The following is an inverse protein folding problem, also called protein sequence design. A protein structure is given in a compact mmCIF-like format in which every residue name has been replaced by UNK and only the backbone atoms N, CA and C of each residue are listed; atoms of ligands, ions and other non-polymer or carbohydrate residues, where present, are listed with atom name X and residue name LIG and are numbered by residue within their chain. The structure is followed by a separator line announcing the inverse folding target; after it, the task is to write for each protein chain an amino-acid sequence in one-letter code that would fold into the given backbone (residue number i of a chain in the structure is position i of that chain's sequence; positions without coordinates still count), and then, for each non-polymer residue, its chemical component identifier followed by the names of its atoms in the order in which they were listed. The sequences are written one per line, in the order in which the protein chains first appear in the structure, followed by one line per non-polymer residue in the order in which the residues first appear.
data_IF_383111805998
#
_entry.id   IF_383111805998
#
_cell.length_a   1.000
_cell.length_b   1.000
_cell.length_c   1.000
_cell.angle_alpha   90.00
_cell.angle_beta   90.00
_cell.angle_gamma   90.00
#
_symmetry.space_group_name_H-M   'P 1'
#
loop_
_entity.id
_entity.type
_entity.pdbx_description
1 polymer ?
#
# COMPACT_ATOMS: atom_id res chain seq x y z
N UNK A 1 8.38 -48.75 30.13
CA UNK A 1 8.56 -47.93 31.54
C UNK A 1 9.49 -46.56 31.90
N UNK A 2 11.13 -47.11 31.58
CA UNK A 2 11.92 -45.60 31.74
C UNK A 2 11.97 -45.01 30.77
N UNK A 3 10.97 -44.71 29.91
CA UNK A 3 11.35 -43.22 29.00
C UNK A 3 10.41 -42.00 29.41
N UNK A 4 9.22 -42.48 30.16
CA UNK A 4 8.43 -41.44 30.78
C UNK A 4 9.26 -40.82 31.85
N UNK A 5 9.99 -41.32 32.78
CA UNK A 5 10.38 -40.54 34.07
C UNK A 5 11.45 -39.58 33.50
N UNK A 6 12.53 -39.90 31.98
CA UNK A 6 13.55 -38.79 31.58
C UNK A 6 12.60 -37.17 31.35
N UNK A 7 11.59 -37.88 30.51
CA UNK A 7 10.24 -36.90 30.18
C UNK A 7 10.26 -35.68 30.99
N UNK A 8 10.14 -36.10 32.50
CA UNK A 8 9.00 -35.86 33.69
C UNK A 8 10.19 -34.45 34.12
N UNK A 9 11.08 -34.99 34.22
CA UNK A 9 12.78 -34.77 34.65
C UNK A 9 13.05 -33.15 33.83
N UNK A 10 12.93 -33.38 32.66
CA UNK A 10 13.14 -32.46 31.83
C UNK A 10 12.41 -31.46 31.76
N UNK A 11 10.95 -31.57 32.01
CA UNK A 11 10.03 -30.49 31.95
C UNK A 11 9.83 -29.99 33.44
N UNK A 12 10.46 -30.39 34.31
CA UNK A 12 10.45 -29.99 35.89
C UNK A 12 11.96 -28.99 35.91
N UNK A 13 13.05 -29.33 34.80
CA UNK A 13 14.44 -28.64 34.87
C UNK A 13 13.91 -27.21 34.05
N UNK A 14 12.96 -26.96 33.39
CA UNK A 14 12.67 -26.01 32.44
C UNK A 14 11.68 -25.18 32.86
N UNK A 15 11.03 -25.35 33.69
CA UNK A 15 10.04 -24.68 34.67
C UNK A 15 10.81 -24.03 35.32
N UNK A 16 11.52 -24.87 35.70
CA UNK A 16 12.40 -23.68 37.30
C UNK A 16 13.40 -22.89 36.55
N UNK A 17 14.20 -22.60 35.42
CA UNK A 17 14.68 -21.94 34.66
C UNK A 17 14.02 -20.63 34.37
N UNK A 18 12.56 -20.63 33.81
CA UNK A 18 11.84 -19.90 32.85
C UNK A 18 10.89 -19.08 34.57
N UNK A 19 10.94 -19.39 35.65
CA UNK A 19 10.39 -18.76 37.30
C UNK A 19 11.45 -17.93 37.03
N UNK A 20 13.03 -18.38 37.34
CA UNK A 20 14.02 -17.52 37.70
C UNK A 20 13.92 -16.02 36.33
N UNK A 21 14.32 -16.52 35.27
CA UNK A 21 14.10 -15.29 34.61
C UNK A 21 13.23 -14.26 34.77
N UNK A 22 12.00 -14.60 34.84
CA UNK A 22 10.68 -13.71 34.99
C UNK A 22 10.55 -12.96 36.50
N UNK A 23 11.67 -13.41 37.51
CA UNK A 23 11.54 -12.54 38.63
C UNK A 23 12.71 -11.48 38.56
N UNK A 24 13.34 -11.68 37.36
CA UNK A 24 14.60 -10.69 36.92
C UNK A 24 14.32 -9.89 36.40
N UNK A 25 13.28 -9.72 35.30
CA UNK A 25 13.01 -8.98 34.39
C UNK A 25 11.76 -8.02 35.08
N UNK A 26 10.78 -8.61 35.52
CA UNK A 26 9.74 -7.75 36.89
C UNK A 26 9.98 -6.48 37.36
N UNK A 27 11.23 -6.08 37.58
CA UNK A 27 11.70 -5.12 38.53
C UNK A 27 12.22 -3.56 37.48
N UNK A 28 11.71 -3.06 36.44
CA UNK A 28 11.86 -2.09 35.44
C UNK A 28 10.47 -1.37 35.63
N UNK A 29 10.07 -0.47 36.04
CA UNK A 29 9.19 1.29 36.58
C UNK A 29 8.75 0.91 34.58
N UNK A 30 7.56 1.30 34.51
CA UNK A 30 7.24 1.99 33.21
C UNK A 30 7.64 3.55 33.46
N UNK A 31 8.27 4.26 32.40
CA UNK A 31 7.99 5.51 32.42
C UNK A 31 6.88 6.03 32.04
N UNK A 32 6.81 7.29 32.75
CA UNK A 32 5.87 8.13 32.53
C UNK A 32 5.30 8.43 31.38
N UNK A 33 3.81 8.49 30.88
CA UNK A 33 3.71 9.61 29.27
C UNK A 33 3.44 10.64 29.05
N UNK A 34 4.67 11.50 27.93
CA UNK A 34 4.36 12.32 27.66
C UNK A 34 3.03 13.36 27.68
N UNK A 35 2.78 14.11 28.88
CA UNK A 35 1.34 15.68 28.31
C UNK A 35 2.36 15.98 26.95
N UNK A 36 1.03 15.69 26.11
CA UNK A 36 0.79 17.05 24.88
C UNK A 36 0.62 18.69 25.23
N UNK A 37 1.47 19.39 25.63
CA UNK A 37 0.71 20.62 25.07
C UNK A 37 0.58 20.95 24.43
N UNK A 38 -0.37 21.43 23.38
CA UNK A 38 -0.58 21.73 22.31
C UNK A 38 -0.75 23.29 22.15
N UNK A 39 0.76 23.98 22.20
CA UNK A 39 1.11 25.43 21.84
C UNK A 39 0.55 25.52 20.39
N UNK A 40 -0.57 25.40 19.70
CA UNK A 40 -0.91 26.49 18.90
C UNK A 40 -0.79 27.86 18.75
N UNK A 41 1.07 28.15 18.54
CA UNK A 41 1.46 29.28 18.54
C UNK A 41 1.17 29.52 16.50
N UNK A 42 -0.30 30.07 16.18
CA UNK A 42 -0.91 31.02 15.38
C UNK A 42 0.64 31.49 14.87
N UNK A 43 1.20 31.36 13.80
CA UNK A 43 2.15 32.23 13.48
C UNK A 43 2.53 34.08 14.04
N UNK A 44 3.74 33.73 14.84
CA UNK A 44 4.20 35.01 15.72
C UNK A 44 4.52 35.71 14.34
N UNK A 45 3.72 37.02 14.12
CA UNK A 45 4.28 37.96 13.05
C UNK A 45 5.33 38.54 13.72
N UNK A 46 6.41 38.29 13.20
CA UNK A 46 7.37 39.48 13.52
C UNK A 46 7.18 40.13 13.07
N UNK A 47 6.79 41.06 13.68
CA UNK A 47 6.45 42.88 14.15
C UNK A 47 7.53 42.83 14.02
N UNK A 48 8.23 43.36 12.53
CA UNK A 48 8.87 44.08 12.40
C UNK A 48 8.11 45.08 12.07
N UNK A 49 8.59 46.14 12.86
CA UNK A 49 7.77 47.66 13.27
C UNK A 49 9.14 48.36 12.52
N UNK A 50 9.36 48.62 10.77
CA UNK A 50 9.62 49.40 9.90
C UNK A 50 8.30 50.56 10.10
N UNK A 51 9.04 51.80 10.55
CA UNK A 51 8.01 52.84 10.34
C UNK A 51 8.01 53.43 9.25
N UNK A 52 6.63 52.67 8.45
CA UNK A 52 6.45 53.16 7.44
C UNK A 52 5.45 54.49 7.20
N UNK A 53 6.33 55.12 7.41
CA UNK A 53 5.70 56.86 7.13
C UNK A 53 5.40 57.07 6.07
N UNK A 54 3.93 56.65 5.38
CA UNK A 54 3.26 56.59 4.73
C UNK A 54 2.09 55.92 4.02
N UNK A 55 1.42 55.15 5.37
CA UNK A 55 0.19 54.82 5.14
C UNK A 55 -1.09 55.33 5.41
N UNK A 56 -1.49 56.00 4.42
CA UNK A 56 -3.13 56.66 4.31
C UNK A 56 -3.59 56.64 5.12
N UNK A 57 -4.31 57.55 6.34
CA UNK A 57 -5.35 56.47 7.10
C UNK A 57 -6.37 56.65 6.71
N UNK A 58 -6.11 56.74 4.77
CA UNK A 58 -7.11 56.74 3.98
C UNK A 58 -8.12 55.46 3.68
N UNK A 59 -6.78 54.52 3.67
CA UNK A 59 -7.33 53.24 3.13
C UNK A 59 -7.93 52.39 4.45
N UNK A 60 -7.31 52.69 6.29
CA UNK A 60 -7.90 51.40 7.00
C UNK A 60 -9.65 52.45 7.02
N UNK A 61 -10.10 53.35 6.70
CA UNK A 61 -11.27 54.29 6.49
C UNK A 61 -12.58 53.64 5.65
N UNK A 62 -12.00 52.83 4.70
CA UNK A 62 -12.76 52.19 3.60
C UNK A 62 -13.69 51.01 4.05
N UNK A 63 -13.03 50.71 4.78
CA UNK A 63 -13.55 48.87 5.76
C UNK A 63 -15.24 49.42 6.44
N UNK A 64 -15.50 50.24 5.85
CA UNK A 64 -17.11 51.02 6.34
C UNK A 64 -17.75 49.55 6.03
N UNK A 65 -18.13 48.84 6.78
CA UNK A 65 -19.36 47.82 7.70
C UNK A 65 -20.29 47.12 6.21
N UNK A 66 -19.75 47.03 4.94
CA UNK A 66 -20.79 46.64 3.81
C UNK A 66 -19.53 46.11 2.73
N UNK A 67 -18.22 46.06 2.93
CA UNK A 67 -17.39 45.84 2.27
C UNK A 67 -17.56 44.03 1.33
N UNK A 68 -18.11 43.97 2.13
CA UNK A 68 -17.87 42.10 1.49
C UNK A 68 -19.03 41.85 0.42
N UNK A 69 -20.01 42.35 0.36
CA UNK A 69 -20.56 42.32 -0.56
C UNK A 69 -20.67 43.13 -2.10
N UNK A 70 -19.65 44.14 -1.83
CA UNK A 70 -18.71 44.44 -2.87
C UNK A 70 -17.63 43.62 -3.29
N UNK A 71 -16.99 42.88 -2.51
CA UNK A 71 -16.41 41.72 -2.94
C UNK A 71 -16.96 40.55 -3.50
N UNK A 72 -17.67 39.89 -2.52
CA UNK A 72 -18.47 38.84 -3.67
C UNK A 72 -19.01 38.69 -4.57
N UNK A 73 -18.98 38.64 -5.36
CA UNK A 73 -19.63 38.15 -6.73
C UNK A 73 -19.66 36.70 -7.60
N UNK A 74 -20.59 36.37 -8.13
CA UNK A 74 -21.22 35.13 -8.57
C UNK A 74 -19.86 34.86 -10.21
N UNK A 75 -19.65 35.70 -10.77
CA UNK A 75 -18.62 35.81 -11.34
C UNK A 75 -16.86 35.39 -10.59
N UNK A 76 -16.30 34.81 -10.59
CA UNK A 76 -14.64 34.54 -10.05
C UNK A 76 -14.30 34.90 -10.66
N UNK A 77 -13.67 35.58 -12.01
CA UNK A 77 -13.14 36.07 -12.17
C UNK A 77 -12.66 37.66 -12.02
N UNK A 78 -14.41 38.42 -11.69
CA UNK A 78 -14.91 39.59 -10.61
C UNK A 78 -14.48 39.33 -9.21
N UNK A 79 -14.50 38.36 -8.51
CA UNK A 79 -14.35 38.03 -7.52
C UNK A 79 -12.72 37.72 -6.76
N UNK A 80 -12.14 37.36 -8.02
CA UNK A 80 -10.88 36.91 -7.58
C UNK A 80 -10.31 38.62 -7.92
N UNK A 81 -10.38 39.44 -8.98
CA UNK A 81 -9.63 40.66 -8.83
C UNK A 81 -10.49 41.86 -8.01
N UNK A 82 -11.24 41.63 -7.23
CA UNK A 82 -11.39 42.43 -5.90
C UNK A 82 -10.89 41.74 -4.93
N UNK A 83 -10.49 40.48 -4.91
CA UNK A 83 -9.70 40.17 -3.59
C UNK A 83 -8.49 40.57 -4.12
N UNK A 84 -8.10 41.13 -4.77
CA UNK A 84 -6.99 41.47 -5.76
C UNK A 84 -6.56 42.61 -5.24
N UNK A 85 -7.69 43.42 -5.34
CA UNK A 85 -7.50 45.20 -5.13
C UNK A 85 -7.61 45.63 -3.98
N UNK A 86 -8.07 44.48 -3.14
CA UNK A 86 -8.03 45.06 -1.28
C UNK A 86 -6.76 44.69 -0.40
N UNK A 87 -5.77 44.06 -1.21
CA UNK A 87 -4.58 43.73 -1.09
C UNK A 87 -4.29 42.31 -0.47
N UNK A 88 -5.44 41.20 -0.78
CA UNK A 88 -5.41 39.71 -0.25
C UNK A 88 -4.15 39.44 -0.69
N UNK A 89 -3.02 38.50 -0.18
CA UNK A 89 -2.13 37.72 -0.12
C UNK A 89 -2.94 36.62 -1.12
N UNK A 90 -2.08 36.40 -2.25
CA UNK A 90 -2.69 35.48 -3.52
C UNK A 90 -2.89 33.96 -2.89
N UNK A 91 -1.91 33.26 -1.65
CA UNK A 91 -2.18 32.00 -1.41
C UNK A 91 -3.89 32.20 -0.63
N UNK A 92 -3.85 33.53 -0.11
CA UNK A 92 -5.37 33.02 0.85
C UNK A 92 -6.36 33.43 -0.87
N UNK A 93 -6.17 33.92 -1.58
CA UNK A 93 -7.31 34.06 -2.51
C UNK A 93 -7.00 32.58 -3.18
N UNK A 94 -6.30 31.93 -3.72
CA UNK A 94 -5.71 30.66 -3.89
C UNK A 94 -7.03 29.64 -3.38
N UNK A 95 -6.41 29.77 -1.94
CA UNK A 95 -7.27 28.70 -0.83
C UNK A 95 -8.68 29.16 -0.49
N UNK A 96 -9.19 30.48 -0.67
CA UNK A 96 -10.51 30.61 -0.73
C UNK A 96 -11.09 30.00 -2.13
N UNK A 97 -10.77 30.44 -3.42
CA UNK A 97 -11.42 30.16 -4.76
C UNK A 97 -11.74 28.60 -4.98
N UNK A 98 -10.26 27.95 -4.42
CA UNK A 98 -10.45 26.36 -4.46
C UNK A 98 -11.22 25.68 -3.72
N UNK A 99 -11.36 26.48 -2.50
CA UNK A 99 -12.78 25.74 -1.50
C UNK A 99 -13.98 26.19 -1.85
N UNK A 100 -14.32 27.29 -2.46
CA UNK A 100 -15.26 27.29 -2.73
C UNK A 100 -15.81 26.52 -3.75
N UNK A 101 -14.97 26.51 -4.93
CA UNK A 101 -14.77 25.78 -6.26
C UNK A 101 -15.47 24.23 -6.08
N UNK A 102 -14.77 23.63 -4.51
CA UNK A 102 -15.02 22.85 -4.51
C UNK A 102 -16.36 22.59 -3.67
N UNK A 103 -17.11 23.36 -3.18
CA UNK A 103 -18.21 23.30 -2.58
C UNK A 103 -19.05 23.51 -4.25
N UNK A 104 -19.23 24.06 -4.78
CA UNK A 104 -19.60 23.94 -5.32
C UNK A 104 -19.82 22.38 -6.51
N UNK A 105 -18.66 22.06 -6.96
CA UNK A 105 -18.64 20.61 -7.39
C UNK A 105 -18.82 19.74 -6.93
N UNK A 106 -18.95 19.72 -5.77
CA UNK A 106 -19.69 18.79 -4.54
C UNK A 106 -21.25 18.96 -4.64
N UNK A 107 -21.45 20.14 -4.81
CA UNK A 107 -23.38 20.04 -4.76
C UNK A 107 -23.59 19.25 -6.45
N UNK A 108 -22.77 20.12 -7.01
CA UNK A 108 -22.83 18.97 -9.05
C UNK A 108 -23.17 17.96 -8.69
N UNK A 109 -21.64 17.38 -8.13
CA UNK A 109 -21.57 15.89 -7.95
C UNK A 109 -23.15 15.10 -7.16
N UNK A 110 -23.31 16.20 -6.17
CA UNK A 110 -24.57 15.54 -5.74
C UNK A 110 -25.81 15.38 -6.33
N UNK A 111 -26.24 16.19 -7.23
CA UNK A 111 -27.05 16.01 -7.90
C UNK A 111 -27.00 15.06 -9.06
N UNK A 112 -25.80 14.40 -9.55
CA UNK A 112 -26.21 13.45 -10.39
C UNK A 112 -26.08 12.16 -9.65
N UNK A 113 -26.38 11.43 -8.46
CA UNK A 113 -26.94 11.09 -7.69
C UNK A 113 -27.53 11.05 -6.65
N UNK A 114 -28.85 11.84 -6.47
CA UNK A 114 -29.82 12.16 -5.17
C UNK A 114 -29.65 11.05 -4.83
N UNK A 115 -30.15 9.88 -5.48
CA UNK A 115 -30.97 8.34 -4.57
C UNK A 115 -29.47 7.89 -3.77
N UNK A 116 -28.02 8.20 -4.38
CA UNK A 116 -27.02 7.82 -3.10
C UNK A 116 -27.79 8.20 -1.31
N UNK A 117 -28.39 9.20 -1.04
CA UNK A 117 -28.29 9.88 -0.18
C UNK A 117 -29.82 8.82 0.85
N UNK A 118 -30.63 7.79 -0.46
CA UNK A 118 -31.72 7.32 -0.08
C UNK A 118 -31.61 5.85 -0.40
N UNK A 119 -29.95 5.41 -0.09
CA UNK A 119 -29.78 3.70 -0.54
C UNK A 119 -30.07 3.28 0.62
N UNK A 120 -30.63 2.19 0.81
CA UNK A 120 -31.55 1.29 2.19
C UNK A 120 -30.32 1.07 2.31
N UNK A 121 -29.87 0.80 3.69
CA UNK A 121 -28.48 0.47 4.25
C UNK A 121 -29.11 -1.52 4.32
N UNK A 122 -30.38 -2.31 4.02
CA UNK A 122 -30.37 -3.32 4.32
C UNK A 122 -30.26 -4.16 2.54
N UNK A 123 -30.12 -2.67 1.45
CA UNK A 123 -30.33 -3.57 0.33
C UNK A 123 -28.77 -3.32 -0.20
N UNK A 124 -28.39 -5.11 -1.00
CA UNK A 124 -27.45 -4.63 -1.59
C UNK A 124 -26.85 -3.29 -2.56
N UNK A 125 -25.68 -2.80 -2.71
CA UNK A 125 -25.38 -2.06 -3.65
C UNK A 125 -25.64 -2.45 -4.97
N UNK A 126 -25.77 -1.26 -5.93
CA UNK A 126 -25.70 -2.17 -7.35
C UNK A 126 -24.44 -2.26 -8.03
N UNK A 127 -24.87 -3.53 -8.42
CA UNK A 127 -23.38 -4.32 -9.37
C UNK A 127 -22.08 -3.42 -9.82
N UNK A 128 -21.28 -3.48 -9.72
CA UNK A 128 -19.81 -2.72 -10.07
C UNK A 128 -20.24 -2.36 -11.68
N UNK A 129 -20.61 -3.56 -12.58
CA UNK A 129 -20.98 -3.37 -13.66
C UNK A 129 -22.20 -3.23 -14.39
N UNK A 130 -23.21 -2.12 -13.65
CA UNK A 130 -24.13 -2.02 -13.88
C UNK A 130 -24.15 -1.21 -14.85
N UNK A 131 -25.01 -0.76 -15.97
CA UNK A 131 -24.63 0.19 -16.74
C UNK A 131 -24.56 2.19 -16.61
N UNK A 132 -25.75 2.04 -15.87
CA UNK A 132 -26.10 3.28 -14.66
C UNK A 132 -25.08 3.69 -13.93
N UNK A 133 -24.33 3.04 -13.23
CA UNK A 133 -23.09 3.04 -12.35
C UNK A 133 -21.60 3.00 -13.48
N UNK A 134 -21.92 2.81 -14.60
CA UNK A 134 -20.90 3.31 -15.29
C UNK A 134 -20.93 4.81 -16.00
N UNK A 135 -22.07 4.93 -16.05
CA UNK A 135 -22.18 6.51 -17.00
C UNK A 135 -22.17 7.38 -15.85
N UNK A 136 -22.77 7.47 -14.14
CA UNK A 136 -22.66 7.83 -13.26
C UNK A 136 -20.66 8.23 -12.76
N UNK A 137 -20.23 6.97 -13.08
CA UNK A 137 -18.51 7.29 -12.87
C UNK A 137 -17.81 8.44 -13.92
N UNK A 138 -18.30 8.00 -15.04
CA UNK A 138 -18.18 8.57 -16.44
C UNK A 138 -18.19 10.66 -15.64
N UNK A 139 -19.78 10.48 -15.61
CA UNK A 139 -20.12 11.92 -15.59
C UNK A 139 -18.98 12.64 -14.41
N UNK A 140 -19.02 12.03 -13.42
CA UNK A 140 -18.16 11.98 -11.99
C UNK A 140 -16.74 12.42 -12.45
N UNK A 141 -16.52 12.08 -13.26
CA UNK A 141 -14.75 11.93 -13.38
C UNK A 141 -14.57 13.10 -14.83
N UNK A 142 -15.69 13.12 -15.75
CA UNK A 142 -16.14 14.55 -16.37
C UNK A 142 -15.49 15.84 -15.46
N UNK A 143 -16.97 15.89 -14.14
CA UNK A 143 -17.30 16.71 -13.55
C UNK A 143 -15.70 16.84 -12.92
N UNK A 144 -14.95 16.39 -12.07
CA UNK A 144 -13.22 16.37 -11.65
C UNK A 144 -12.46 17.33 -12.82
N UNK A 145 -12.27 16.62 -13.61
CA UNK A 145 -11.80 17.25 -15.05
C UNK A 145 -12.08 18.43 -15.37
N UNK A 146 -13.53 18.95 -15.50
CA UNK A 146 -14.02 20.56 -15.36
C UNK A 146 -13.59 21.46 -14.20
N UNK A 147 -13.61 20.72 -12.77
CA UNK A 147 -13.10 21.27 -11.77
C UNK A 147 -11.48 21.64 -11.94
N UNK A 148 -10.77 20.63 -12.43
CA UNK A 148 -9.06 21.19 -12.41
C UNK A 148 -8.95 22.09 -13.76
N UNK A 149 -9.84 22.00 -14.67
CA UNK A 149 -9.47 22.62 -16.01
C UNK A 149 -10.39 24.46 -15.60
N UNK A 150 -11.21 24.43 -14.63
CA UNK A 150 -11.64 25.84 -14.37
C UNK A 150 -10.61 26.72 -13.04
N UNK A 151 -10.24 25.43 -12.32
CA UNK A 151 -8.98 26.13 -11.28
C UNK A 151 -7.78 26.97 -12.26
N UNK A 152 -7.55 25.86 -12.97
CA UNK A 152 -6.30 26.30 -13.64
C UNK A 152 -6.74 27.33 -14.80
N UNK A 153 -7.80 28.02 -15.10
CA UNK A 153 -7.99 28.96 -15.74
C UNK A 153 -8.50 30.20 -15.01
N UNK A 154 -8.57 29.79 -14.10
CA UNK A 154 -8.57 31.10 -12.93
C UNK A 154 -8.03 31.24 -12.34
N UNK A 155 -6.89 30.75 -11.63
CA UNK A 155 -5.80 30.63 -10.85
C UNK A 155 -4.46 30.60 -11.13
N UNK A 156 -4.12 29.96 -12.58
CA UNK A 156 -2.92 29.81 -13.24
C UNK A 156 -2.32 28.23 -12.73
N UNK A 157 -3.08 27.92 -11.41
CA UNK A 157 -2.18 26.53 -10.79
C UNK A 157 -2.68 25.63 -11.33
N UNK A 158 -1.93 24.39 -11.42
CA UNK A 158 -2.53 22.92 -11.00
C UNK A 158 -3.22 22.40 -9.93
N UNK A 159 -4.06 22.17 -9.94
CA UNK A 159 -5.37 21.89 -9.29
C UNK A 159 -4.84 20.42 -8.15
N UNK A 160 -3.96 19.32 -8.71
CA UNK A 160 -3.31 18.25 -8.30
C UNK A 160 -2.32 19.03 -7.24
N UNK A 161 -1.44 19.88 -8.09
CA UNK A 161 -0.37 20.19 -7.29
C UNK A 161 -0.54 21.00 -5.36
N UNK A 162 -1.43 21.61 -6.16
CA UNK A 162 -1.91 22.38 -4.82
C UNK A 162 -2.69 21.38 -4.08
N UNK A 163 -3.98 20.38 -3.97
CA UNK A 163 -3.89 19.32 -3.38
C UNK A 163 -3.08 18.51 -2.48
N UNK A 164 -1.95 18.27 -3.40
CA UNK A 164 -1.06 17.30 -3.13
C UNK A 164 0.32 18.61 -2.02
N UNK A 165 0.45 19.49 -2.12
CA UNK A 165 1.10 20.59 -1.12
C UNK A 165 0.34 20.26 0.17
N UNK A 166 -0.77 20.53 -0.09
CA UNK A 166 -1.65 20.35 1.17
C UNK A 166 -1.93 19.14 2.21
N UNK A 167 -1.31 18.08 1.37
CA UNK A 167 -1.79 16.44 1.96
C UNK A 167 -0.29 16.36 2.77
N UNK A 168 -0.32 15.83 3.87
CA UNK A 168 0.52 15.70 4.77
C UNK A 168 1.39 14.01 4.20
N UNK A 169 0.51 13.61 4.11
CA UNK A 169 0.25 11.61 3.52
C UNK A 169 0.22 11.74 1.89
N UNK A 170 1.48 11.97 0.96
CA UNK A 170 1.92 11.70 -0.23
C UNK A 170 0.30 10.86 -0.78
N UNK A 171 -0.07 10.45 -1.77
CA UNK A 171 -0.67 9.40 -2.52
C UNK A 171 -0.04 8.48 -3.05
N UNK A 172 -0.74 6.97 -3.20
CA UNK A 172 1.01 5.90 -3.69
C UNK A 172 1.29 6.37 -4.87
N UNK A 173 0.41 6.87 -5.60
CA UNK A 173 0.85 7.62 -7.14
C UNK A 173 1.82 8.72 -7.11
N UNK A 174 1.81 9.60 -6.12
CA UNK A 174 2.50 10.83 -5.66
C UNK A 174 3.97 10.11 -5.33
N UNK A 175 3.97 9.38 -4.48
CA UNK A 175 5.41 8.92 -4.34
C UNK A 175 5.78 8.03 -5.08
N UNK A 176 5.70 7.64 -5.80
CA UNK A 176 5.97 6.81 -7.37
C UNK A 176 6.47 7.61 -8.00
N UNK A 177 6.23 9.00 -8.24
CA UNK A 177 6.25 10.17 -9.20
C UNK A 177 7.48 10.75 -8.80
N UNK A 178 7.57 11.00 -7.58
CA UNK A 178 8.54 12.01 -6.46
C UNK A 178 9.37 12.11 -7.19
N UNK A 179 10.26 11.36 -7.97
CA UNK A 179 11.93 11.84 -8.54
C UNK A 179 11.73 12.55 -9.40
N UNK A 180 10.69 12.90 -10.21
CA UNK A 180 10.30 13.54 -11.39
C UNK A 180 9.89 15.34 -10.71
N UNK A 181 10.62 16.10 -11.77
CA UNK A 181 10.07 17.63 -11.54
C UNK A 181 8.69 18.31 -11.87
N UNK A 182 8.06 19.18 -11.06
CA UNK A 182 6.61 19.34 -11.11
C UNK A 182 6.35 19.12 -12.51
N UNK A 183 7.18 19.76 -13.19
CA UNK A 183 6.67 19.88 -14.58
C UNK A 183 6.54 18.57 -15.47
N UNK A 184 7.58 17.66 -15.37
CA UNK A 184 7.37 16.34 -15.69
C UNK A 184 6.53 15.27 -15.36
N UNK A 185 5.70 15.62 -13.79
CA UNK A 185 4.80 15.25 -13.00
C UNK A 185 3.40 15.26 -13.86
N UNK A 186 3.07 16.57 -13.94
CA UNK A 186 2.46 17.15 -15.02
C UNK A 186 2.06 16.67 -16.25
N UNK A 187 3.08 16.96 -16.50
CA UNK A 187 3.27 15.98 -18.10
C UNK A 187 2.73 14.77 -18.34
N UNK A 188 3.39 13.39 -17.53
CA UNK A 188 3.27 12.33 -17.25
C UNK A 188 1.98 11.92 -16.77
N UNK A 189 1.37 13.07 -15.38
CA UNK A 189 0.21 12.65 -15.28
C UNK A 189 -1.06 12.70 -16.36
N UNK A 190 -1.14 13.94 -16.63
CA UNK A 190 -1.80 14.26 -17.94
C UNK A 190 -1.72 13.19 -19.06
N UNK A 191 -1.01 12.54 -19.89
CA UNK A 191 -0.74 11.33 -20.69
C UNK A 191 -1.11 9.57 -19.95
N UNK A 192 -0.33 9.53 -18.77
CA UNK A 192 -1.55 8.65 -18.12
C UNK A 192 -3.20 8.58 -18.08
N UNK A 193 -3.33 9.96 -17.68
CA UNK A 193 -5.02 9.96 -17.40
C UNK A 193 -5.45 9.47 -18.81
N UNK A 194 -5.15 10.51 -20.07
CA UNK A 194 -5.50 10.11 -21.21
C UNK A 194 -5.57 8.57 -21.82
N UNK A 195 -4.47 8.24 -21.51
CA UNK A 195 -4.25 6.39 -22.04
C UNK A 195 -5.62 6.02 -21.07
N UNK A 196 -6.04 6.00 -19.77
CA UNK A 196 -6.56 5.49 -18.90
C UNK A 196 -8.06 5.36 -19.38
N UNK A 197 -8.62 6.53 -20.00
CA UNK A 197 -9.53 7.04 -20.48
C UNK A 197 -10.04 6.26 -22.16
N UNK A 198 -8.74 6.41 -22.68
CA UNK A 198 -8.57 5.27 -23.49
C UNK A 198 -9.26 3.76 -23.45
N UNK A 199 -8.16 3.11 -22.76
CA UNK A 199 -8.17 1.86 -22.35
C UNK A 199 -10.27 1.70 -21.51
N UNK A 200 -10.19 2.68 -20.82
CA UNK A 200 -11.81 2.30 -19.84
C UNK A 200 -12.34 1.96 -21.31
N UNK A 201 -12.58 3.21 -22.25
CA UNK A 201 -13.37 2.94 -23.17
C UNK A 201 -13.53 1.81 -24.27
N UNK A 202 -12.40 1.38 -24.19
CA UNK A 202 -12.68 -0.05 -24.68
C UNK A 202 -13.43 -1.27 -23.49
N UNK A 203 -12.57 -1.14 -22.51
CA UNK A 203 -13.41 -2.04 -21.56
C UNK A 203 -15.07 -1.83 -21.21
N UNK A 204 -15.18 -0.78 -21.50
CA UNK A 204 -16.62 0.13 -21.39
C UNK A 204 -17.47 -0.52 -22.57
N UNK A 205 -17.06 -0.77 -23.73
CA UNK A 205 -17.30 -1.66 -24.91
C UNK A 205 -17.58 -3.03 -24.60
N UNK A 206 -16.92 -3.74 -23.94
CA UNK A 206 -16.78 -5.28 -23.58
C UNK A 206 -18.13 -5.41 -22.76
N UNK A 207 -19.15 -6.34 -23.65
CA UNK A 207 -19.74 -7.32 -22.67
C UNK A 207 -19.62 -7.95 -22.08
N UNK A 208 -18.28 -8.07 -20.93
CA UNK A 208 -17.80 -9.39 -20.10
C UNK A 208 -16.07 -9.48 -21.00
N UNK A 209 -15.95 -10.72 -21.65
CA UNK A 209 -14.65 -10.95 -22.10
C UNK A 209 -14.47 -9.77 -23.10
N UNK A 210 -13.11 -9.81 -23.26
CA UNK A 210 -12.40 -8.91 -24.35
C UNK A 210 -12.55 -9.54 -25.80
N UNK A 211 -12.69 -9.04 -26.84
CA UNK A 211 -12.53 -9.64 -27.96
C UNK A 211 -11.05 -9.60 -28.35
N UNK A 212 -10.78 -10.63 -29.45
CA UNK A 212 -9.20 -10.26 -29.93
C UNK A 212 -8.71 -9.19 -30.54
N UNK A 213 -9.77 -8.38 -31.04
CA UNK A 213 -9.86 -6.68 -31.23
C UNK A 213 -9.49 -6.07 -30.71
N UNK A 214 -10.39 -5.96 -29.17
CA UNK A 214 -9.98 -5.21 -27.97
C UNK A 214 -8.86 -5.84 -27.44
N UNK A 215 -8.48 -6.91 -27.39
CA UNK A 215 -6.85 -7.05 -27.11
C UNK A 215 -6.06 -6.88 -27.69
N UNK A 216 -5.75 -7.17 -29.25
CA UNK A 216 -5.23 -5.87 -29.44
C UNK A 216 -5.53 -4.60 -29.79
N UNK A 217 -6.24 -4.02 -29.87
CA UNK A 217 -5.93 -2.49 -29.12
C UNK A 217 -5.57 -2.09 -28.09
N UNK A 218 -6.17 -2.59 -26.75
CA UNK A 218 -5.10 -2.32 -25.12
C UNK A 218 -3.62 -2.83 -25.51
N UNK A 219 -3.35 -3.19 -26.42
CA UNK A 219 -1.74 -3.87 -26.57
C UNK A 219 -1.13 -2.77 -27.57
N UNK A 220 -1.61 -2.18 -28.20
CA UNK A 220 -1.28 -1.20 -29.27
C UNK A 220 -1.49 0.49 -28.72
N UNK A 221 -2.57 0.60 -27.84
CA UNK A 221 -2.64 1.79 -26.80
C UNK A 221 -1.14 1.60 -25.78
N UNK A 222 -1.10 0.21 -25.30
CA UNK A 222 -0.19 0.19 -24.30
C UNK A 222 1.51 0.45 -25.27
N UNK A 223 1.78 -0.19 -26.29
CA UNK A 223 2.56 0.48 -27.11
C UNK A 223 2.72 1.69 -27.34
N UNK A 224 1.64 2.79 -27.68
CA UNK A 224 1.56 3.60 -28.25
C UNK A 224 1.96 4.80 -26.78
N UNK A 225 1.34 4.22 -25.73
CA UNK A 225 1.59 5.12 -24.42
C UNK A 225 2.92 4.58 -23.81
N UNK A 226 3.79 3.81 -24.10
CA UNK A 226 5.36 3.81 -23.76
C UNK A 226 6.04 4.39 -24.66
N UNK A 227 5.71 4.78 -26.07
CA UNK A 227 6.57 5.36 -26.80
C UNK A 227 6.53 7.16 -26.75
N UNK A 228 4.69 7.69 -26.19
CA UNK A 228 4.98 8.94 -25.62
C UNK A 228 5.70 9.16 -24.46
N UNK A 229 5.41 7.83 -23.44
CA UNK A 229 6.35 8.37 -22.13
C UNK A 229 7.58 8.36 -22.39
N UNK A 230 8.35 7.91 -23.39
CA UNK A 230 9.62 8.39 -23.87
C UNK A 230 10.05 9.12 -24.37
N UNK A 231 9.00 9.97 -24.82
CA UNK A 231 9.28 11.45 -25.44
C UNK A 231 9.40 12.86 -24.50
N UNK A 232 8.72 12.30 -23.14
CA UNK A 232 8.92 12.87 -21.90
C UNK A 232 9.52 12.77 -21.07
N UNK A 233 10.14 11.36 -20.97
CA UNK A 233 11.00 10.54 -20.06
C UNK A 233 12.47 10.48 -20.37
N UNK A 234 13.69 11.04 -19.93
CA UNK A 234 14.62 10.48 -20.33
C UNK A 234 14.40 8.58 -20.10
N UNK A 235 15.51 8.20 -20.23
CA UNK A 235 15.52 6.81 -20.53
C UNK A 235 15.93 6.26 -18.97
N UNK A 236 16.53 6.80 -18.30
CA UNK A 236 16.88 6.59 -17.00
C UNK A 236 15.93 7.24 -15.74
N UNK A 237 15.43 7.90 -16.21
CA UNK A 237 13.62 8.59 -15.75
C UNK A 237 12.76 7.20 -15.88
N UNK A 238 12.85 6.75 -16.87
CA UNK A 238 11.82 5.62 -17.59
C UNK A 238 11.90 4.71 -16.94
N UNK A 239 13.64 3.73 -16.87
CA UNK A 239 13.61 2.67 -16.15
C UNK A 239 13.09 3.01 -14.82
N UNK A 240 13.78 4.32 -14.19
CA UNK A 240 13.10 4.42 -12.57
C UNK A 240 11.37 4.81 -12.28
N UNK A 241 11.06 4.92 -13.35
CA UNK A 241 9.57 5.25 -13.61
C UNK A 241 8.78 3.55 -13.29
N UNK A 242 9.51 2.48 -14.27
CA UNK A 242 9.22 0.93 -14.66
C UNK A 242 9.67 0.31 -13.23
N UNK A 243 10.70 0.22 -12.37
CA UNK A 243 10.85 -0.01 -10.94
C UNK A 243 9.96 0.83 -10.01
N UNK A 244 9.51 1.41 -10.05
CA UNK A 244 8.17 2.13 -9.14
C UNK A 244 7.38 1.44 -9.41
N UNK A 245 6.83 1.35 -10.47
CA UNK A 245 5.13 1.22 -11.00
C UNK A 245 5.24 -0.09 -11.51
N UNK A 246 6.17 -0.89 -12.21
CA UNK A 246 5.71 -2.30 -12.32
C UNK A 246 5.01 -3.25 -11.24
N UNK A 247 4.29 -4.03 -12.20
CA UNK A 247 3.67 -5.23 -11.19
C UNK A 247 5.03 -6.07 -10.64
N UNK A 248 5.81 -6.53 -11.41
CA UNK A 248 7.26 -7.08 -10.84
C UNK A 248 7.71 -6.56 -9.31
N UNK A 249 7.50 -5.29 -9.64
CA UNK A 249 8.28 -4.22 -8.19
C UNK A 249 7.01 -4.52 -7.08
N UNK A 250 5.85 -4.41 -7.89
CA UNK A 250 4.94 -4.38 -6.40
C UNK A 250 5.06 -5.75 -6.05
N UNK A 251 5.10 -6.64 -6.63
CA UNK A 251 5.39 -8.26 -6.13
C UNK A 251 6.50 -8.26 -5.22
N UNK A 252 7.36 -7.88 -6.04
CA UNK A 252 8.83 -7.78 -5.27
C UNK A 252 8.71 -7.33 -3.79
N UNK A 253 8.14 -6.07 -3.81
CA UNK A 253 8.08 -5.03 -2.75
C UNK A 253 7.55 -6.10 -1.95
N UNK A 254 6.31 -6.79 -1.80
CA UNK A 254 5.50 -7.54 -0.98
C UNK A 254 6.12 -8.65 -0.38
N UNK A 255 7.20 -9.08 -1.22
CA UNK A 255 8.01 -10.73 -0.81
C UNK A 255 9.28 -10.05 -0.06
N UNK A 256 9.81 -9.04 -0.18
CA UNK A 256 11.13 -8.32 0.09
C UNK A 256 11.04 -7.48 1.50
N UNK A 257 9.50 -7.70 1.90
CA UNK A 257 8.94 -7.22 3.40
C UNK A 257 9.48 -8.10 4.42
N UNK A 258 9.66 -9.17 4.41
CA UNK A 258 10.24 -10.24 4.84
C UNK A 258 11.40 -11.00 4.72
N UNK A 259 11.97 -10.39 3.74
CA UNK A 259 13.49 -10.74 3.52
C UNK A 259 14.27 -9.11 4.08
N UNK A 260 14.17 -8.02 4.10
CA UNK A 260 14.86 -7.13 4.42
C UNK A 260 15.46 -7.03 3.44
N UNK A 261 15.48 -6.54 2.31
CA UNK A 261 16.39 -6.28 1.03
C UNK A 261 17.14 -4.67 1.66
N UNK A 262 18.08 -4.50 0.88
CA UNK A 262 18.83 -3.43 0.44
C UNK A 262 17.95 -2.91 -0.67
N UNK A 263 18.23 -1.72 -1.24
CA UNK A 263 17.70 -0.35 -2.09
C UNK A 263 18.35 -1.44 -3.52
N UNK A 264 20.12 -1.72 -3.16
CA UNK A 264 20.71 -2.62 -4.26
C UNK A 264 20.33 -3.90 -4.27
N UNK A 265 20.14 -4.71 -3.08
CA UNK A 265 19.49 -5.89 -3.86
C UNK A 265 18.13 -5.97 -4.81
N UNK A 266 17.07 -4.92 -4.12
CA UNK A 266 16.18 -4.73 -4.55
C UNK A 266 16.30 -4.39 -6.02
N UNK A 267 16.97 -3.20 -6.76
CA UNK A 267 17.26 -2.98 -8.16
C UNK A 267 17.64 -4.02 -8.88
N UNK A 268 18.90 -5.16 -8.09
CA UNK A 268 19.63 -6.07 -8.95
C UNK A 268 18.60 -7.25 -9.22
N UNK A 269 18.07 -7.51 -7.95
CA UNK A 269 16.64 -8.64 -8.29
C UNK A 269 15.54 -8.20 -8.95
N UNK A 270 15.03 -7.06 -9.26
CA UNK A 270 13.98 -6.71 -10.37
C UNK A 270 14.62 -6.94 -11.39
N UNK A 271 15.98 -6.51 -12.19
CA UNK A 271 16.22 -6.43 -13.24
C UNK A 271 16.54 -7.95 -13.72
N UNK A 272 16.64 -8.82 -12.62
CA UNK A 272 16.55 -10.11 -12.91
C UNK A 272 15.62 -10.91 -13.06
N UNK A 273 14.87 -10.70 -12.44
CA UNK A 273 13.35 -10.85 -12.74
C UNK A 273 12.58 -10.06 -14.02
N UNK A 274 13.20 -8.92 -13.95
CA UNK A 274 12.08 -8.37 -15.90
C UNK A 274 13.11 -9.29 -16.71
N UNK A 275 14.04 -9.45 -16.81
CA UNK A 275 15.01 -10.14 -17.73
C UNK A 275 14.41 -11.75 -18.17
N UNK A 276 13.97 -12.21 -17.03
CA UNK A 276 13.11 -13.19 -17.06
C UNK A 276 11.89 -13.19 -17.56
N UNK A 277 11.41 -11.80 -17.49
CA UNK A 277 9.60 -12.17 -17.54
C UNK A 277 9.50 -11.40 -19.00
N UNK A 278 10.63 -10.61 -19.49
CA UNK A 278 10.71 -10.37 -21.11
C UNK A 278 11.57 -11.14 -22.14
N UNK A 279 11.95 -12.16 -21.64
CA UNK A 279 12.29 -13.13 -22.30
C UNK A 279 11.13 -14.37 -22.54
N UNK A 280 10.27 -14.49 -21.30
CA UNK A 280 9.04 -15.14 -21.08
C UNK A 280 7.77 -14.53 -22.51
N UNK A 281 7.92 -13.64 -22.53
CA UNK A 281 7.07 -12.52 -23.19
C UNK A 281 7.52 -12.92 -24.50
N UNK A 282 8.81 -12.58 -25.06
CA UNK A 282 9.47 -12.54 -26.21
C UNK A 282 9.23 -14.14 -26.68
N UNK A 283 9.45 -14.93 -26.41
CA UNK A 283 9.42 -16.02 -26.57
C UNK A 283 7.49 -16.38 -26.53
N UNK A 284 6.65 -16.07 -26.00
CA UNK A 284 5.31 -16.23 -26.48
C UNK A 284 4.60 -15.63 -27.47
N UNK A 285 4.87 -14.11 -28.01
CA UNK A 285 4.65 -13.39 -29.14
C UNK A 285 5.75 -14.17 -30.09
N UNK A 286 6.95 -14.68 -29.84
CA UNK A 286 7.12 -15.47 -30.90
C UNK A 286 6.58 -17.15 -31.62
N UNK A 287 5.99 -17.30 -30.74
CA UNK A 287 4.97 -18.69 -30.55
C UNK A 287 5.89 -20.00 -30.06
N UNK A 288 7.02 -19.52 -29.42
CA UNK A 288 8.39 -20.75 -29.42
C UNK A 288 8.18 -20.90 -28.14
N UNK A 289 7.37 -20.61 -27.46
CA UNK A 289 7.57 -21.04 -25.69
C UNK A 289 6.99 -22.29 -25.61
N UNK A 290 7.60 -23.42 -24.94
CA UNK A 290 7.95 -24.67 -24.57
C UNK A 290 7.78 -24.59 -23.14
N UNK A 291 6.99 -25.92 -22.72
CA UNK A 291 7.05 -25.88 -20.78
C UNK A 291 8.65 -25.84 -20.17
N UNK A 292 9.17 -26.79 -21.59
CA UNK A 292 10.46 -26.65 -21.22
C UNK A 292 11.93 -25.85 -21.19
N UNK A 293 11.44 -24.59 -22.20
CA UNK A 293 12.20 -23.57 -21.88
C UNK A 293 11.59 -22.41 -21.03
N UNK A 294 10.47 -22.59 -20.92
CA UNK A 294 9.96 -21.70 -19.62
C UNK A 294 10.56 -22.39 -18.30
N UNK A 295 10.75 -23.51 -17.96
CA UNK A 295 11.69 -24.21 -16.87
C UNK A 295 13.22 -24.28 -16.94
N UNK A 296 13.89 -23.85 -18.46
CA UNK A 296 15.08 -23.62 -18.39
C UNK A 296 15.52 -21.84 -17.92
N UNK A 297 14.64 -21.27 -17.97
CA UNK A 297 14.87 -19.64 -18.08
C UNK A 297 14.03 -19.47 -16.39
N UNK A 298 13.84 -20.16 -15.98
CA UNK A 298 13.22 -20.26 -14.45
C UNK A 298 14.43 -20.58 -13.85
N UNK A 299 14.93 -21.47 -14.17
CA UNK A 299 16.55 -22.10 -13.68
C UNK A 299 17.47 -21.16 -13.82
N UNK A 300 17.44 -20.49 -14.83
CA UNK A 300 18.62 -19.28 -14.81
C UNK A 300 18.71 -18.38 -14.13
N UNK A 301 17.54 -17.82 -14.23
CA UNK A 301 16.60 -17.04 -13.05
C UNK A 301 17.22 -16.93 -11.91
N UNK A 302 16.72 -17.92 -11.34
CA UNK A 302 17.15 -18.91 -9.61
C UNK A 302 18.55 -18.58 -9.86
N UNK A 303 19.44 -19.08 -10.92
CA UNK A 303 20.69 -19.15 -10.60
C UNK A 303 21.65 -17.85 -10.55
N UNK A 304 20.97 -16.79 -11.36
CA UNK A 304 21.42 -15.60 -11.15
C UNK A 304 21.30 -14.58 -9.76
N UNK A 305 19.92 -15.10 -9.32
CA UNK A 305 19.66 -14.84 -8.27
C UNK A 305 20.17 -15.28 -6.99
N UNK A 306 20.53 -16.75 -6.87
CA UNK A 306 21.62 -17.44 -6.51
C UNK A 306 22.84 -16.71 -6.19
N UNK A 307 23.54 -16.60 -7.18
CA UNK A 307 24.85 -15.93 -7.54
C UNK A 307 25.08 -14.24 -7.19
N UNK A 308 23.68 -13.59 -7.01
CA UNK A 308 23.98 -12.38 -6.64
C UNK A 308 23.81 -12.31 -5.14
N UNK A 309 22.65 -13.40 -5.07
CA UNK A 309 22.91 -13.00 -3.29
C UNK A 309 23.57 -14.21 -2.26
N UNK A 310 24.56 -14.82 -2.74
CA UNK A 310 25.02 -16.16 -2.06
C UNK A 310 24.50 -16.75 -1.75
N UNK A 311 24.90 -18.09 -0.87
CA UNK A 311 24.22 -19.31 -0.50
C UNK A 311 23.16 -18.90 0.90
N UNK A 312 23.51 -18.34 1.69
CA UNK A 312 22.78 -17.94 2.83
C UNK A 312 21.44 -17.15 2.36
N UNK A 313 21.66 -16.27 2.11
CA UNK A 313 21.31 -14.92 1.62
C UNK A 313 19.94 -15.57 1.15
N UNK A 314 20.24 -16.34 -0.12
CA UNK A 314 19.43 -16.77 -0.74
C UNK A 314 18.70 -18.05 -0.39
N UNK A 315 19.06 -18.75 0.67
CA UNK A 315 18.07 -19.33 1.88
C UNK A 315 17.17 -18.28 2.88
N UNK A 316 17.41 -17.73 2.54
CA UNK A 316 16.49 -16.48 3.40
C UNK A 316 15.53 -15.88 2.62
N UNK A 317 15.94 -16.16 1.25
CA UNK A 317 15.05 -15.47 0.30
C UNK A 317 13.94 -16.29 -0.08
N UNK A 318 14.70 -17.99 -0.05
CA UNK A 318 13.26 -19.01 -0.71
C UNK A 318 12.06 -18.98 0.25
N UNK A 319 12.89 -18.77 1.85
CA UNK A 319 11.99 -18.84 2.49
C UNK A 319 10.88 -17.98 2.66
N UNK A 320 10.93 -16.45 2.33
CA UNK A 320 10.16 -15.67 1.68
C UNK A 320 8.97 -15.41 0.94
N UNK A 321 8.95 -17.38 0.35
CA UNK A 321 8.35 -17.11 -0.79
C UNK A 321 7.39 -17.92 -0.26
N UNK A 322 7.25 -18.61 1.39
CA UNK A 322 6.53 -19.44 2.22
C UNK A 322 5.98 -18.14 2.95
N UNK A 323 4.42 -18.45 2.39
CA UNK A 323 3.26 -17.71 2.71
C UNK A 323 2.99 -17.30 4.29
N UNK A 324 2.86 -19.09 4.95
CA UNK A 324 3.00 -18.80 6.32
C UNK A 324 4.30 -18.08 7.22
N UNK A 325 5.66 -17.57 6.29
CA UNK A 325 7.03 -17.36 7.01
C UNK A 325 6.66 -16.12 6.82
N UNK A 326 5.98 -15.69 6.23
CA UNK A 326 5.87 -14.30 5.39
C UNK A 326 4.70 -13.25 6.49
N UNK A 327 3.96 -14.06 7.01
CA UNK A 327 3.03 -13.38 8.10
C UNK A 327 3.60 -13.81 9.42
N UNK A 328 4.19 -14.65 9.69
CA UNK A 328 5.24 -14.64 10.77
C UNK A 328 6.09 -13.51 11.03
N UNK A 329 6.77 -13.23 10.27
CA UNK A 329 7.49 -12.19 10.08
C UNK A 329 6.68 -10.43 10.20
N UNK A 330 5.98 -10.67 9.57
CA UNK A 330 5.05 -9.28 9.74
C UNK A 330 4.94 -9.35 11.17
N UNK A 331 4.51 -10.47 12.03
CA UNK A 331 3.53 -10.48 13.33
C UNK A 331 4.87 -10.01 14.02
N UNK A 332 6.29 -10.34 13.65
CA UNK A 332 6.81 -10.18 14.23
C UNK A 332 7.43 -8.61 14.64
N UNK A 333 7.41 -8.25 13.34
CA UNK A 333 7.79 -6.89 12.82
C UNK A 333 6.97 -5.92 13.80
N UNK A 334 5.66 -5.98 13.86
CA UNK A 334 4.61 -5.06 13.85
C UNK A 334 4.66 -5.40 15.59
N UNK A 335 5.14 -6.05 16.29
CA UNK A 335 5.71 -6.55 17.49
C UNK A 335 6.84 -6.29 18.24
N UNK A 336 8.15 -5.81 17.10
CA UNK A 336 9.20 -5.47 17.35
C UNK A 336 9.62 -6.66 18.19
N UNK A 337 9.67 -8.16 17.28
CA UNK A 337 10.30 -9.16 17.89
C UNK A 337 11.26 -9.28 17.06
N UNK A 338 12.70 -10.15 17.62
CA UNK A 338 13.64 -10.49 17.35
C UNK A 338 13.56 -11.30 16.09
N UNK A 339 14.60 -11.23 15.43
CA UNK A 339 14.72 -12.04 14.12
C UNK A 339 14.60 -13.53 14.60
N UNK A 340 14.97 -14.08 15.45
CA UNK A 340 15.88 -15.55 15.90
C UNK A 340 14.18 -15.58 16.45
N UNK A 341 13.33 -15.12 16.70
CA UNK A 341 11.85 -15.32 17.02
C UNK A 341 11.35 -15.65 16.11
N UNK A 342 11.63 -15.27 14.84
CA UNK A 342 10.69 -15.66 13.93
C UNK A 342 11.19 -17.14 12.86
N UNK A 343 12.68 -17.23 13.08
CA UNK A 343 13.42 -18.54 12.96
C UNK A 343 12.68 -19.81 13.60
N UNK A 344 12.79 -19.39 14.79
CA UNK A 344 12.04 -20.55 15.75
C UNK A 344 11.22 -21.03 16.03
N UNK A 345 10.25 -19.94 15.70
CA UNK A 345 8.78 -20.30 15.46
C UNK A 345 9.01 -21.01 14.05
N UNK A 346 9.74 -20.68 12.98
CA UNK A 346 9.07 -21.04 12.05
C UNK A 346 10.18 -22.53 11.84
N UNK A 347 10.95 -22.78 12.50
CA UNK A 347 11.24 -24.50 12.46
C UNK A 347 10.33 -25.46 13.68
N UNK A 348 9.82 -24.76 14.73
CA UNK A 348 8.12 -25.62 15.23
C UNK A 348 7.29 -25.32 14.55
N UNK A 349 6.73 -24.82 13.90
CA UNK A 349 6.18 -24.88 13.07
C UNK A 349 6.42 -26.91 12.07
N UNK A 350 7.86 -26.27 11.15
CA UNK A 350 8.13 -27.57 10.38
C UNK A 350 7.95 -28.80 10.96
N UNK A 351 8.87 -29.21 12.46
CA UNK A 351 8.89 -29.89 13.60
C UNK A 351 6.98 -30.75 14.03
N UNK A 352 6.45 -29.78 14.29
CA UNK A 352 5.13 -29.87 14.56
C UNK A 352 4.63 -30.58 13.34
N UNK A 353 4.26 -29.94 11.72
CA UNK A 353 3.85 -30.94 10.59
C UNK A 353 4.15 -32.22 10.01
N UNK A 354 5.59 -32.33 10.95
CA UNK A 354 6.14 -33.74 10.81
C UNK A 354 5.38 -34.72 11.80
N UNK A 355 5.76 -33.76 12.90
CA UNK A 355 5.20 -35.34 13.92
C UNK A 355 3.83 -35.53 13.75
N UNK A 356 2.93 -34.40 13.28
CA UNK A 356 1.41 -34.49 13.02
C UNK A 356 1.30 -35.38 11.93
N UNK A 357 2.36 -35.67 10.71
CA UNK A 357 2.00 -36.32 9.40
C UNK A 357 2.69 -38.06 9.69
N UNK A 358 3.42 -37.98 10.68
CA UNK A 358 3.91 -39.59 11.51
C UNK A 358 2.60 -40.10 11.99
N UNK A 359 1.87 -39.04 13.34
CA UNK A 359 0.93 -39.58 13.70
C UNK A 359 0.08 -40.09 13.03
N UNK A 360 -0.35 -39.41 11.46
CA UNK A 360 -1.33 -40.01 10.97
C UNK A 360 -0.64 -40.90 9.76
N UNK A 361 -0.16 -41.06 9.76
CA UNK A 361 0.80 -42.49 8.96
C UNK A 361 0.53 -43.47 9.66
N UNK A 362 0.62 -43.52 11.48
CA UNK A 362 0.70 -44.96 11.90
C UNK A 362 -0.68 -45.78 12.02
N UNK A 363 -1.20 -45.80 10.93
CA UNK A 363 -2.39 -46.86 10.82
C UNK A 363 -2.67 -48.00 11.54
N UNK A 364 -1.43 -48.36 12.26
CA UNK A 364 -1.48 -49.95 12.76
C UNK A 364 -0.96 -49.95 14.37
N UNK A 365 -1.12 -48.58 14.76
CA UNK A 365 0.14 -48.76 15.77
C UNK A 365 -1.05 -48.05 17.20
N UNK A 366 -2.12 -47.32 16.60
CA UNK A 366 -3.00 -46.21 17.58
C UNK A 366 -4.19 -46.41 17.04
N UNK A 367 -5.47 -46.46 17.73
CA UNK A 367 -6.41 -46.62 17.77
C UNK A 367 -7.26 -44.64 17.47
N UNK A 368 -7.93 -45.17 16.77
CA UNK A 368 -8.36 -43.57 16.15
C UNK A 368 -8.32 -42.47 17.61
N UNK A 369 -9.19 -43.09 18.85
CA UNK A 369 -9.32 -42.03 19.99
C UNK A 369 -7.81 -41.81 20.54
N UNK A 370 -7.14 -42.83 20.57
CA UNK A 370 -5.79 -41.81 20.45
C UNK A 370 -4.58 -41.19 20.11
N UNK A 371 -4.97 -41.38 18.45
CA UNK A 371 -4.39 -40.21 17.28
C UNK A 371 -5.06 -39.13 17.79
N UNK A 372 -6.38 -39.08 17.90
CA UNK A 372 -7.18 -37.42 18.08
C UNK A 372 -6.54 -36.86 19.22
N UNK A 373 -6.61 -38.05 20.51
CA UNK A 373 -5.65 -37.27 21.62
C UNK A 373 -4.04 -37.00 21.58
N UNK A 374 -3.41 -37.73 20.59
CA UNK A 374 -1.88 -37.23 20.48
C UNK A 374 -1.50 -35.91 19.60
N UNK A 375 -3.01 -35.89 18.54
CA UNK A 375 -3.09 -34.50 17.76
C UNK A 375 -3.13 -33.70 18.38
N UNK A 376 -4.09 -33.21 19.37
CA UNK A 376 -4.52 -32.39 20.36
C UNK A 376 -3.28 -32.04 21.45
N UNK A 377 -2.87 -33.24 21.64
CA UNK A 377 -1.78 -32.85 22.73
C UNK A 377 -0.64 -32.00 22.26
N UNK A 378 -0.55 -32.50 20.68
CA UNK A 378 0.53 -32.23 19.93
C UNK A 378 0.31 -30.28 19.47
N UNK A 379 -1.28 -30.55 19.48
CA UNK A 379 -1.54 -28.77 19.14
C UNK A 379 -1.58 -28.22 20.23
N UNK A 380 -2.04 -28.58 21.36
CA UNK A 380 -1.85 -27.31 22.28
C UNK A 380 -0.35 -27.22 22.93
N UNK A 381 0.54 -28.61 22.88
CA UNK A 381 2.14 -28.42 23.22
C UNK A 381 2.60 -26.65 22.22
N UNK A 382 2.42 -27.44 20.69
CA UNK A 382 2.57 -25.99 19.65
C UNK A 382 2.44 -24.75 20.39
N UNK A 383 1.26 -24.41 20.66
CA UNK A 383 0.56 -23.31 20.92
C UNK A 383 1.25 -22.74 21.67
N UNK A 384 1.58 -23.41 23.33
CA UNK A 384 1.65 -23.25 24.37
C UNK A 384 3.56 -22.62 23.65
N UNK A 385 3.90 -23.18 23.32
CA UNK A 385 5.63 -22.73 23.01
C UNK A 385 5.79 -21.82 22.11
N UNK A 386 4.49 -21.16 20.95
CA UNK A 386 4.53 -20.41 19.69
C UNK A 386 4.43 -18.93 20.47
N UNK A 387 3.53 -19.30 21.55
CA UNK A 387 2.91 -17.73 22.37
C UNK A 387 4.12 -17.72 23.54
N UNK A 388 4.91 -18.78 24.44
CA UNK A 388 6.21 -17.96 25.16
C UNK A 388 6.86 -17.28 24.57
N UNK A 389 7.21 -18.07 22.97
CA UNK A 389 8.55 -17.61 22.48
C UNK A 389 7.79 -16.68 22.06
N UNK A 390 6.66 -15.83 21.48
CA UNK A 390 6.01 -14.63 20.79
C UNK A 390 6.03 -13.65 21.76
N UNK A 391 4.92 -13.96 23.10
CA UNK A 391 4.32 -13.45 23.91
C UNK A 391 2.98 -13.11 23.65
N UNK A 392 2.09 -13.14 24.99
CA UNK A 392 0.54 -12.96 24.44
C UNK A 392 0.27 -12.01 23.28
N UNK A 393 0.98 -10.67 22.90
CA UNK A 393 0.47 -9.78 22.63
C UNK A 393 0.40 -10.31 20.85
N UNK A 394 1.65 -10.68 20.34
CA UNK A 394 2.53 -11.34 19.32
C UNK A 394 1.86 -12.46 18.66
N UNK A 395 1.58 -13.32 19.67
CA UNK A 395 1.05 -14.46 19.52
C UNK A 395 -0.52 -14.32 18.98
N UNK A 396 -1.02 -13.49 19.81
CA UNK A 396 -3.08 -13.36 19.46
C UNK A 396 -2.89 -12.19 17.96
N UNK A 397 -1.99 -11.32 17.75
CA UNK A 397 -1.94 -10.69 16.09
C UNK A 397 -1.24 -11.91 15.29
N UNK A 398 -0.76 -12.83 15.32
CA UNK A 398 -0.26 -14.01 14.42
C UNK A 398 -1.23 -14.75 14.52
N UNK A 399 -2.18 -15.26 15.20
CA UNK A 399 -3.30 -16.06 14.96
C UNK A 399 -4.42 -15.49 14.28
N UNK A 400 -4.48 -14.55 14.11
CA UNK A 400 -5.52 -13.47 13.43
C UNK A 400 -4.85 -13.87 12.00
N UNK A 401 -3.59 -14.19 11.53
CA UNK A 401 -3.41 -13.72 10.21
C UNK A 401 -2.46 -14.78 9.57
N UNK A 402 -1.71 -15.54 10.60
CA UNK A 402 -1.18 -16.55 9.61
C UNK A 402 -1.06 -17.58 10.62
N UNK A 403 -1.84 -17.94 11.81
CA UNK A 403 -1.32 -18.60 13.06
C UNK A 403 -2.59 -20.19 12.30
N UNK A 404 -3.10 -19.64 11.64
CA UNK A 404 -3.80 -21.39 11.24
C UNK A 404 -3.55 -22.41 11.13
N UNK A 405 -2.74 -22.51 10.66
CA UNK A 405 -1.87 -23.82 10.59
C UNK A 405 -1.55 -24.87 11.80
N UNK A 406 -1.17 -24.06 13.09
CA UNK A 406 -1.73 -24.67 14.13
C UNK A 406 -2.76 -25.77 14.62
N UNK A 407 -3.68 -24.46 14.23
CA UNK A 407 -5.28 -25.35 14.49
C UNK A 407 -5.31 -26.71 13.10
N UNK A 408 -5.03 -26.48 12.08
CA UNK A 408 -4.71 -27.82 11.25
C UNK A 408 -4.24 -28.84 12.20
N UNK A 409 -3.39 -28.53 13.10
CA UNK A 409 -2.39 -29.50 13.68
C UNK A 409 -3.34 -30.78 14.21
N UNK A 410 -4.51 -30.14 14.82
CA UNK A 410 -5.56 -30.76 15.16
C UNK A 410 -6.34 -31.93 14.52
N UNK A 411 -7.34 -32.57 15.31
CA UNK A 411 -7.82 -33.78 13.94
C UNK A 411 -9.21 -32.55 13.61
N UNK A 412 -9.22 -33.22 11.76
CA UNK A 412 -9.85 -32.28 10.82
C UNK A 412 -10.99 -32.59 11.80
N UNK A 413 -12.13 -31.69 11.76
CA UNK A 413 -12.80 -31.51 12.01
C UNK A 413 -14.31 -31.85 11.30
#
# INVERSE_FOLDING_TARGET
MKSGITLAISMALNAGLAVALVVSLGRRKPPEAPQVITQNVTNTALRVVTKLSGIDATNLMRFRSNTWKTVESPDYRTYINNLRSIGCPEETIRDLIITDLNKLYAQKARALNPAASQQKFWKPDAPYDDPQNREFTRKLQQLEKEKRQTVQALLGVDYQAEMARQNPFPTYQERQLAFLGEGKRQQLGALLERYAELEQDIYSQANGELSAEQKAALEDLARQRRAEMAKVLSPAELAEYDLRTSSTSQELRYRMGAFNATEEEFRRLYQIQKNYEDQIRQAEESGTLSPQQREAARQIMEQEMKNLLGVERYGEYQLTQDSAYRELHQAAQRNELPKETVQAVYEMKKVAEEQRRRLLAAADDLTPEQKEAALAALRAETERAVKELMGEKAFKDYQRRGGNWMISLGADR
#
